data_IF_738566915445
#
_entry.id   IF_738566915445
#
_cell.length_a   1.000
_cell.length_b   1.000
_cell.length_c   1.000
_cell.angle_alpha   90.00
_cell.angle_beta   90.00
_cell.angle_gamma   90.00
#
_symmetry.space_group_name_H-M   'P 1'
#
loop_
_entity.id
_entity.type
_entity.pdbx_description
1 polymer ?
#
# COMPACT_ATOMS: atom_id res chain seq x y z
N UNK A 1 9.24 -11.70 23.14
CA UNK A 1 9.16 -11.68 21.47
C UNK A 1 8.12 -11.39 21.11
N UNK A 2 8.25 -10.11 19.90
CA UNK A 2 7.74 -8.76 19.47
C UNK A 2 6.86 -9.69 17.78
N UNK A 3 5.93 -9.82 18.22
CA UNK A 3 4.88 -10.00 17.07
C UNK A 3 4.67 -8.97 15.87
N UNK A 4 5.32 -8.92 14.76
CA UNK A 4 4.72 -8.27 13.86
C UNK A 4 2.99 -8.19 13.81
N UNK A 5 2.83 -6.82 13.45
CA UNK A 5 1.13 -6.58 13.03
C UNK A 5 1.24 -6.75 11.33
N UNK A 6 0.49 -7.35 11.11
CA UNK A 6 0.28 -7.36 9.59
C UNK A 6 -1.06 -6.18 8.63
N UNK A 7 -0.17 -5.32 7.73
CA UNK A 7 -0.90 -4.27 7.31
C UNK A 7 -1.63 -4.48 6.25
N UNK A 8 -2.38 -5.57 5.36
CA UNK A 8 -3.14 -5.36 3.75
C UNK A 8 -3.53 -3.83 3.78
N UNK A 9 -2.41 -3.50 2.54
CA UNK A 9 -2.79 -2.22 1.69
C UNK A 9 -3.89 -2.97 0.21
N UNK A 10 -4.90 -2.04 -0.10
CA UNK A 10 -5.48 -2.72 -1.20
C UNK A 10 -6.21 -1.70 -2.00
N UNK A 11 -5.64 -1.85 -3.07
CA UNK A 11 -6.35 -0.76 -4.47
C UNK A 11 -6.80 -1.51 -5.77
N UNK A 12 -7.03 -1.46 -6.78
CA UNK A 12 -7.41 -2.27 -7.95
C UNK A 12 -6.71 -2.66 -8.50
N UNK A 13 -5.37 -2.01 -9.19
CA UNK A 13 -4.19 -2.31 -10.09
C UNK A 13 -3.00 -2.94 -9.02
N UNK A 14 -3.10 -2.67 -8.53
CA UNK A 14 -1.72 -3.07 -7.44
C UNK A 14 -0.80 -2.64 -7.89
N UNK A 15 -0.48 -1.66 -8.21
CA UNK A 15 0.72 -1.14 -9.21
C UNK A 15 1.37 0.02 -8.45
N UNK A 16 0.92 0.85 -8.26
CA UNK A 16 1.28 1.75 -7.77
C UNK A 16 1.13 2.44 -6.39
N UNK A 17 -0.16 3.02 -6.06
CA UNK A 17 -0.34 3.67 -4.63
C UNK A 17 0.01 2.60 -3.53
N UNK A 18 -0.90 1.05 -3.80
CA UNK A 18 -0.90 0.15 -2.47
C UNK A 18 0.73 -0.13 -2.38
N UNK A 19 1.58 -0.34 -4.05
CA UNK A 19 3.18 -0.59 -4.17
C UNK A 19 3.71 0.22 -2.97
N UNK A 20 3.77 1.72 -3.04
CA UNK A 20 4.37 2.62 -2.40
C UNK A 20 4.22 2.58 -1.30
N UNK A 21 2.75 2.25 -0.92
CA UNK A 21 2.51 1.99 0.47
C UNK A 21 2.91 0.92 1.22
N UNK A 22 3.25 -0.16 0.38
CA UNK A 22 3.83 -1.03 1.25
C UNK A 22 5.04 -1.01 0.96
N UNK A 23 6.11 -0.74 0.78
CA UNK A 23 7.76 -0.52 0.59
C UNK A 23 7.65 1.18 1.60
N UNK A 24 7.05 1.73 1.61
CA UNK A 24 7.03 2.52 2.70
C UNK A 24 6.35 2.43 3.83
N UNK A 25 6.23 1.73 4.30
CA UNK A 25 5.34 0.73 5.72
C UNK A 25 6.24 -0.15 6.23
N UNK A 26 6.96 -0.91 5.32
CA UNK A 26 8.12 -1.38 5.55
C UNK A 26 9.21 -0.92 5.96
N UNK A 27 9.35 0.17 5.28
CA UNK A 27 10.80 0.99 5.63
C UNK A 27 10.64 1.27 7.16
N UNK A 28 9.61 2.20 7.13
CA UNK A 28 9.45 3.13 8.31
C UNK A 28 8.92 1.99 9.57
N UNK A 29 8.30 1.13 9.61
CA UNK A 29 7.81 0.44 10.58
C UNK A 29 7.92 -0.61 10.70
N UNK A 30 8.99 -1.38 9.87
CA UNK A 30 9.73 -2.54 10.02
C UNK A 30 9.88 -3.67 10.89
N UNK A 31 9.96 -2.51 11.78
CA UNK A 31 10.34 -3.60 13.41
C UNK A 31 9.30 -4.07 13.97
N UNK A 32 7.91 -3.34 13.92
CA UNK A 32 6.36 -3.21 14.30
C UNK A 32 5.42 -3.73 13.25
N UNK A 33 5.70 -3.78 11.90
CA UNK A 33 4.99 -3.74 10.83
C UNK A 33 5.42 -4.74 9.72
N UNK A 34 4.18 -5.89 9.71
CA UNK A 34 4.84 -6.20 8.39
C UNK A 34 3.67 -5.24 6.95
N UNK A 35 4.16 -4.52 6.25
CA UNK A 35 3.15 -4.53 5.10
C UNK A 35 2.99 -5.72 3.81
N UNK A 36 1.62 -5.55 3.49
CA UNK A 36 1.69 -6.83 1.90
C UNK A 36 0.96 -5.53 1.32
N UNK A 37 0.41 -5.65 -0.16
CA UNK A 37 -0.53 -5.62 -0.65
C UNK A 37 -1.42 -5.72 -1.88
N UNK A 38 -2.42 -5.80 -2.43
CA UNK A 38 -2.87 -6.57 -3.25
C UNK A 38 -3.63 -6.02 -3.91
N UNK A 39 -4.68 -6.27 -5.35
CA UNK A 39 -5.97 -5.52 -6.03
C UNK A 39 -6.81 -6.77 -6.43
N UNK A 40 -7.90 -6.14 -6.88
CA UNK A 40 -8.84 -6.40 -7.59
C UNK A 40 -8.70 -7.35 -9.07
N UNK A 41 -7.86 -6.19 -9.32
CA UNK A 41 -7.19 -6.51 -11.32
C UNK A 41 -5.85 -6.34 -10.99
N UNK A 42 -4.88 -6.88 -10.80
CA UNK A 42 -3.64 -6.65 -10.58
C UNK A 42 -2.97 -6.69 -12.26
N UNK A 43 -2.28 -5.69 -12.12
CA UNK A 43 -1.40 -5.09 -13.35
C UNK A 43 -0.22 -5.97 -13.26
N UNK A 44 0.40 -6.01 -14.77
CA UNK A 44 1.44 -7.06 -15.43
C UNK A 44 2.57 -6.47 -14.53
N UNK A 45 2.95 -5.22 -13.75
CA UNK A 45 3.82 -4.81 -13.36
C UNK A 45 4.02 -4.19 -12.65
N UNK A 46 4.70 -3.58 -11.52
CA UNK A 46 4.64 -2.08 -10.67
C UNK A 46 4.85 -1.00 -11.53
N UNK A 47 4.17 0.06 -11.62
CA UNK A 47 4.18 1.51 -12.66
C UNK A 47 6.15 1.51 -12.11
N UNK A 48 6.51 2.09 -13.39
CA UNK A 48 7.81 2.60 -13.36
C UNK A 48 8.02 3.49 -12.59
N UNK A 49 7.52 4.78 -12.51
CA UNK A 49 6.99 5.75 -11.67
C UNK A 49 6.96 5.66 -10.82
N UNK A 50 6.35 4.65 -9.85
CA UNK A 50 6.20 4.54 -8.87
C UNK A 50 7.73 3.69 -8.43
N UNK A 51 8.12 2.88 -9.10
CA UNK A 51 9.40 1.95 -8.60
C UNK A 51 10.74 3.38 -8.55
N UNK A 52 10.89 4.60 -9.50
CA UNK A 52 11.75 5.34 -9.19
C UNK A 52 11.05 6.51 -8.70
N UNK A 53 9.81 6.95 -7.98
CA UNK A 53 10.13 7.45 -7.07
C UNK A 53 10.27 7.13 -6.04
N UNK A 54 9.98 5.71 -5.22
CA UNK A 54 10.54 5.05 -4.29
C UNK A 54 12.02 4.70 -3.93
N UNK A 55 12.40 4.48 -5.40
CA UNK A 55 14.15 4.83 -5.70
C UNK A 55 15.11 6.30 -5.22
N UNK A 56 14.17 7.11 -5.81
CA UNK A 56 14.43 8.52 -5.57
C UNK A 56 14.42 8.96 -4.07
N UNK A 57 13.34 8.73 -3.34
CA UNK A 57 13.45 9.02 -1.68
C UNK A 57 14.67 7.63 -0.77
N UNK A 58 15.46 6.72 -1.71
CA UNK A 58 16.24 5.59 -1.06
C UNK A 58 15.41 4.73 -0.22
N UNK A 59 14.45 4.31 -0.85
CA UNK A 59 13.46 3.32 -0.27
C UNK A 59 13.66 1.97 -1.19
N UNK A 60 13.69 0.47 -0.65
CA UNK A 60 13.59 -0.32 -1.27
C UNK A 60 12.83 -0.89 -2.48
N UNK A 61 12.93 -1.01 -3.66
CA UNK A 61 11.92 -2.10 -4.46
C UNK A 61 11.98 -3.15 -4.19
N UNK A 62 12.79 -4.58 -3.84
CA UNK A 62 13.09 -5.37 -4.15
C UNK A 62 11.69 -6.62 -3.80
N UNK A 63 11.34 -7.17 -4.45
CA UNK A 63 10.32 -8.09 -4.13
C UNK A 63 8.54 -7.25 -4.49
N UNK A 64 8.67 -6.04 -4.54
CA UNK A 64 7.28 -5.62 -4.80
C UNK A 64 7.06 -5.90 -6.27
N UNK A 65 5.99 -6.70 -6.08
CA UNK A 65 5.21 -7.16 -7.65
C UNK A 65 3.64 -7.23 -7.09
N UNK A 66 2.83 -6.83 -8.08
CA UNK A 66 1.46 -6.87 -8.01
C UNK A 66 0.41 -8.22 -7.72
N UNK A 67 -0.55 -8.22 -7.16
CA UNK A 67 -0.93 -9.98 -6.76
C UNK A 67 -2.26 -9.04 -6.25
N UNK A 68 -2.85 -10.49 -6.49
CA UNK A 68 -4.46 -10.84 -6.45
C UNK A 68 -4.76 -10.37 -4.57
N UNK A 69 -5.86 -10.32 -4.43
CA UNK A 69 -6.32 -10.31 -2.73
C UNK A 69 -6.05 -12.27 -2.17
N UNK A 70 -6.79 -12.83 -3.02
CA UNK A 70 -6.83 -14.61 -2.93
C UNK A 70 -5.01 -14.73 -2.80
N UNK A 71 -4.03 -14.37 -3.00
CA UNK A 71 -2.62 -14.61 -2.57
C UNK A 71 -2.41 -13.99 -1.08
N UNK A 72 -2.81 -13.66 -0.66
CA UNK A 72 -2.72 -13.17 0.65
C UNK A 72 -3.94 -13.20 1.60
N UNK A 73 -5.14 -13.97 1.38
CA UNK A 73 -6.45 -13.99 1.96
C UNK A 73 -6.09 -14.76 3.57
N UNK A 74 -4.92 -15.66 3.37
CA UNK A 74 -4.66 -16.73 4.54
C UNK A 74 -3.76 -16.17 5.24
N UNK A 75 -3.72 -14.72 5.64
CA UNK A 75 -2.35 -14.04 5.99
C UNK A 75 -3.26 -13.79 7.31
N UNK A 76 -2.23 -13.52 8.29
CA UNK A 76 -3.14 -13.37 9.81
C UNK A 76 -3.33 -12.09 9.97
N UNK A 77 -4.11 -11.11 8.80
CA UNK A 77 -4.11 -9.42 8.89
C UNK A 77 -4.42 -8.90 10.21
N UNK A 78 -4.16 -7.95 10.89
CA UNK A 78 -4.66 -6.80 11.51
C UNK A 78 -5.26 -5.55 11.01
N UNK A 79 -4.84 -5.03 10.33
CA UNK A 79 -5.28 -4.12 9.82
C UNK A 79 -5.46 -3.78 8.55
N UNK A 80 -6.77 -3.98 7.52
CA UNK A 80 -6.80 -3.54 5.93
C UNK A 80 -6.82 -2.02 5.83
N UNK A 81 -6.07 -1.70 4.92
CA UNK A 81 -6.03 0.09 4.19
C UNK A 81 -6.35 -0.10 2.76
N UNK A 82 -7.42 0.35 2.27
CA UNK A 82 -8.05 0.80 1.28
C UNK A 82 -7.02 2.09 0.97
N UNK A 83 -6.95 2.39 -0.45
CA UNK A 83 -5.89 3.62 -0.49
C UNK A 83 -6.42 4.34 -1.97
N UNK A 84 -7.76 3.07 -2.83
CA UNK A 84 -8.37 3.58 -4.02
C UNK A 84 -8.65 4.62 -4.31
N UNK A 85 -9.28 5.63 -5.21
CA UNK A 85 -10.40 6.72 -4.89
C UNK A 85 -11.56 5.98 -5.34
N UNK A 86 -12.42 6.04 -4.61
CA UNK A 86 -14.20 5.11 -4.81
C UNK A 86 -14.81 5.89 -5.75
N UNK A 87 -14.42 7.21 -5.76
CA UNK A 87 -14.98 8.58 -6.93
C UNK A 87 -14.88 7.86 -8.32
N UNK A 88 -13.84 7.04 -8.34
CA UNK A 88 -13.37 6.94 -10.15
C UNK A 88 -13.25 5.53 -10.04
N UNK A 89 -12.94 4.61 -8.98
CA UNK A 89 -12.94 3.30 -9.20
C UNK A 89 -13.14 2.50 -8.22
N UNK A 90 -13.76 1.32 -9.01
CA UNK A 90 -14.41 0.21 -7.55
C UNK A 90 -13.33 -0.01 -6.33
N UNK A 91 -13.77 0.27 -5.07
CA UNK A 91 -12.36 -0.04 -4.15
C UNK A 91 -12.70 -1.58 -3.83
N UNK A 92 -11.98 -2.20 -3.33
CA UNK A 92 -12.17 -3.90 -2.99
C UNK A 92 -12.64 -4.09 -1.50
N UNK A 93 -13.26 -4.99 -1.21
CA UNK A 93 -13.47 -5.20 0.31
C UNK A 93 -12.85 -6.40 -0.01
N UNK A 94 -12.27 -6.65 1.77
CA UNK A 94 -11.94 -7.66 2.12
C UNK A 94 -12.60 -8.42 2.31
N UNK A 95 -12.52 -10.01 2.30
CA UNK A 95 -14.11 -10.86 2.78
C UNK A 95 -13.37 -11.56 4.14
N UNK A 96 -12.83 -11.02 4.91
CA UNK A 96 -12.69 -11.23 6.00
C UNK A 96 -13.39 -9.80 7.28
N UNK A 97 -13.53 -10.40 8.01
CA UNK A 97 -13.90 -9.60 9.23
C UNK A 97 -12.67 -8.78 10.01
N UNK A 98 -12.05 -7.77 9.36
CA UNK A 98 -11.11 -7.54 10.08
C UNK A 98 -11.19 -5.41 10.45
N UNK A 99 -10.02 -4.78 11.21
CA UNK A 99 -10.17 -3.70 11.13
C UNK A 99 -9.94 -3.20 10.04
N UNK A 100 -10.45 -2.09 9.36
CA UNK A 100 -10.32 -1.17 8.26
C UNK A 100 -10.06 0.03 8.25
N UNK A 101 -9.56 0.69 7.30
CA UNK A 101 -9.28 1.92 7.15
C UNK A 101 -9.32 1.93 5.91
N UNK A 102 -9.88 3.54 5.26
CA UNK A 102 -9.80 4.00 4.19
C UNK A 102 -9.54 5.13 3.95
N UNK A 103 -8.04 5.35 3.50
CA UNK A 103 -7.27 7.00 2.84
C UNK A 103 -7.04 6.87 1.38
N UNK A 104 -8.03 7.72 0.74
CA UNK A 104 -7.69 7.38 -0.55
C UNK A 104 -6.84 8.42 -1.32
N UNK A 105 -6.14 7.80 -2.08
CA UNK A 105 -4.69 8.70 -2.61
C UNK A 105 -4.94 9.07 -4.26
N UNK A 106 -4.90 10.16 -4.94
CA UNK A 106 -4.48 10.28 -6.20
C UNK A 106 -3.98 9.46 -7.15
N UNK A 107 -4.30 8.23 -7.83
CA UNK A 107 -3.75 7.69 -9.05
C UNK A 107 -3.04 8.50 -10.00
N UNK A 108 -1.47 8.04 -9.77
CA UNK A 108 -0.65 9.05 -10.56
C UNK A 108 -0.56 8.10 -12.36
N UNK A 109 -0.99 7.15 -12.13
CA UNK A 109 -1.08 6.24 -13.73
C UNK A 109 -1.14 7.65 -14.86
N UNK A 110 0.18 7.08 -15.24
CA UNK A 110 0.21 7.82 -16.85
C UNK A 110 0.35 9.11 -16.67
N UNK A 111 1.11 9.76 -15.89
CA UNK A 111 1.21 11.25 -15.45
C UNK A 111 2.81 10.94 -15.56
N UNK A 112 3.32 12.52 -14.90
CA UNK A 112 4.76 12.89 -14.96
C UNK A 112 5.60 11.97 -13.93
N UNK A 113 6.73 11.62 -13.53
CA UNK A 113 7.09 11.07 -12.28
C UNK A 113 6.68 12.04 -11.30
N UNK A 114 6.96 13.54 -11.60
CA UNK A 114 6.22 14.46 -10.01
C UNK A 114 5.03 14.18 -9.81
N UNK A 115 4.65 13.70 -9.95
CA UNK A 115 3.29 13.03 -9.27
C UNK A 115 2.64 11.83 -8.96
N UNK A 116 4.13 11.06 -9.07
CA UNK A 116 4.44 9.96 -8.16
C UNK A 116 5.17 10.25 -7.00
N UNK A 117 6.02 11.07 -7.17
CA UNK A 117 6.73 11.43 -6.49
C UNK A 117 5.68 12.44 -4.91
N UNK A 118 4.70 12.86 -5.74
CA UNK A 118 4.27 14.05 -4.80
C UNK A 118 3.13 13.05 -4.08
N UNK A 119 2.79 11.98 -4.85
CA UNK A 119 1.64 10.92 -4.03
C UNK A 119 2.50 10.09 -3.41
N UNK A 120 3.54 9.68 -3.45
CA UNK A 120 4.44 9.17 -1.96
C UNK A 120 4.87 9.64 -0.99
N UNK A 121 5.05 11.25 -0.79
CA UNK A 121 5.01 12.31 -0.30
C UNK A 121 4.01 12.44 0.79
N UNK A 122 2.56 12.01 -0.36
CA UNK A 122 1.55 12.20 0.59
C UNK A 122 1.31 11.08 1.93
N UNK A 123 1.58 9.78 1.04
CA UNK A 123 1.29 8.85 1.69
C UNK A 123 2.33 8.74 2.81
N UNK A 124 3.61 8.41 2.69
CA UNK A 124 4.59 8.98 3.75
C UNK A 124 3.84 10.07 4.89
N UNK A 125 3.35 11.20 4.41
CA UNK A 125 2.89 12.14 5.30
C UNK A 125 1.83 12.27 6.37
N UNK A 126 0.92 10.83 5.72
CA UNK A 126 -0.19 10.68 6.50
C UNK A 126 -0.74 9.41 6.59
N UNK A 127 -0.18 8.26 5.68
CA UNK A 127 -0.07 6.61 5.66
C UNK A 127 0.42 6.38 7.44
N UNK A 128 1.44 6.90 7.30
CA UNK A 128 2.58 6.18 8.81
C UNK A 128 2.01 6.69 9.89
N UNK A 129 1.28 7.83 10.11
CA UNK A 129 0.76 7.61 11.70
C UNK A 129 -0.62 7.95 11.60
N UNK A 130 -1.47 7.50 10.72
CA UNK A 130 -2.50 6.53 10.50
C UNK A 130 -2.28 5.28 11.05
N UNK A 131 -1.26 4.44 10.27
CA UNK A 131 -1.25 3.14 10.92
C UNK A 131 -0.41 3.36 12.44
N UNK A 132 -0.02 3.95 12.61
CA UNK A 132 0.81 3.95 14.46
C UNK A 132 -0.50 3.76 14.92
N UNK A 133 -1.62 5.15 14.56
CA UNK A 133 -2.80 5.46 15.70
C UNK A 133 -3.44 3.77 15.53
N UNK A 134 -3.72 3.35 14.53
CA UNK A 134 -4.89 2.44 14.59
C UNK A 134 -4.18 1.31 14.91
N UNK A 135 -2.87 0.80 14.91
CA UNK A 135 -2.27 -0.35 15.81
C UNK A 135 -1.80 -0.10 16.94
N UNK A 136 -1.88 1.01 17.32
CA UNK A 136 -1.82 1.54 18.80
C UNK A 136 0.05 1.83 19.14
N UNK A 137 0.70 1.97 18.00
CA UNK A 137 2.32 2.32 18.51
C UNK A 137 3.04 3.00 18.91
#
# INVERSE_FOLDING_TARGET
MNTLKTVLVLCTGNSCRSQMAEAILNHALGDKVRALSAGTLPQPKVADGAIEALKAAGLPTAGLHPKTIDAVIDEPIDLVVTVCDNAKESCPIFPRVVPRMHMPFHDPHGEPLESFIKVRDEIRAQLIPAVRTALEL
#
